data_IF_769226425512
#
_entry.id   IF_769226425512
#
_cell.length_a   1.000
_cell.length_b   1.000
_cell.length_c   1.000
_cell.angle_alpha   90.00
_cell.angle_beta   90.00
_cell.angle_gamma   90.00
#
_symmetry.space_group_name_H-M   'P 1'
#
loop_
_entity.id
_entity.type
_entity.pdbx_description
1 polymer ?
#
# COMPACT_ATOMS: atom_id res chain seq x y z
N UNK A 1 14.77 -13.61 44.04
CA UNK A 1 13.47 -13.45 44.07
C UNK A 1 13.47 -12.13 43.01
N UNK A 2 12.96 -11.72 42.45
CA UNK A 2 12.91 -10.91 41.22
C UNK A 2 11.24 -10.14 41.18
N UNK A 3 10.83 -8.87 41.66
CA UNK A 3 9.47 -8.82 41.60
C UNK A 3 9.57 -8.90 40.15
N UNK A 4 8.24 -8.92 39.77
CA UNK A 4 7.55 -8.88 38.65
C UNK A 4 6.76 -7.87 38.48
N UNK A 5 6.98 -6.36 38.47
CA UNK A 5 6.33 -5.29 38.86
C UNK A 5 4.96 -5.49 37.65
N UNK A 6 3.86 -5.36 38.06
CA UNK A 6 2.16 -5.29 37.38
C UNK A 6 2.78 -4.12 36.75
N UNK A 7 2.79 -4.83 35.67
CA UNK A 7 2.32 -3.96 34.01
C UNK A 7 1.24 -3.16 33.86
N UNK A 8 0.14 -3.09 35.15
CA UNK A 8 -1.51 -2.86 34.63
C UNK A 8 -1.17 -1.00 34.71
N UNK A 9 -0.47 -0.75 34.31
CA UNK A 9 -1.18 0.93 34.22
C UNK A 9 -2.05 0.90 33.24
N UNK A 10 -3.11 1.56 33.51
CA UNK A 10 -4.40 1.98 32.91
C UNK A 10 -4.15 3.04 31.18
N UNK A 11 -3.04 2.35 30.83
CA UNK A 11 -2.27 2.76 29.09
C UNK A 11 -1.90 1.54 28.37
N UNK A 12 -3.34 0.71 28.39
CA UNK A 12 -3.01 0.00 27.01
C UNK A 12 -2.78 0.21 26.04
N UNK A 13 -2.03 -0.33 25.07
CA UNK A 13 -2.15 -0.13 23.49
C UNK A 13 -2.97 -1.32 22.99
N UNK A 14 -4.12 -1.12 22.46
CA UNK A 14 -5.07 -1.46 21.57
C UNK A 14 -4.55 -2.20 20.53
N UNK A 15 -3.64 -1.69 20.00
CA UNK A 15 -2.54 -2.46 18.98
C UNK A 15 -1.26 -1.63 19.01
N UNK A 16 -0.26 -2.65 18.89
CA UNK A 16 0.86 -2.77 18.46
C UNK A 16 1.34 -3.04 16.92
N UNK A 17 1.93 -2.29 16.14
CA UNK A 17 2.32 -2.77 14.95
C UNK A 17 4.09 -2.69 14.82
N UNK A 18 4.29 -3.35 14.26
CA UNK A 18 5.76 -4.14 14.21
C UNK A 18 6.38 -3.73 12.65
N UNK A 19 7.15 -2.78 12.69
CA UNK A 19 7.90 -2.52 11.22
C UNK A 19 7.28 -0.99 10.54
N UNK A 20 8.13 -0.25 10.28
CA UNK A 20 7.95 1.22 10.11
C UNK A 20 8.01 1.47 8.52
N UNK A 21 7.38 0.05 7.79
CA UNK A 21 7.51 0.27 6.10
C UNK A 21 5.63 0.56 5.58
N UNK A 22 5.76 1.07 4.75
CA UNK A 22 4.46 1.26 4.13
C UNK A 22 3.15 0.25 4.96
N UNK A 23 3.25 -1.03 5.03
CA UNK A 23 2.36 -1.42 5.23
C UNK A 23 1.96 -0.96 6.46
N UNK A 24 3.09 -1.03 7.27
CA UNK A 24 2.99 -0.92 9.05
C UNK A 24 2.38 0.76 9.37
N UNK A 25 3.06 1.64 8.54
CA UNK A 25 2.96 3.04 8.18
C UNK A 25 0.95 3.11 8.50
N UNK A 26 0.66 2.63 7.15
CA UNK A 26 -0.34 2.49 6.69
C UNK A 26 -1.29 1.88 7.59
N UNK A 27 -0.95 0.76 8.02
CA UNK A 27 -1.72 0.09 9.88
C UNK A 27 -2.36 0.50 10.44
N UNK A 28 -1.00 1.11 10.77
CA UNK A 28 -0.89 2.63 12.07
C UNK A 28 -1.83 3.34 12.24
N UNK A 29 -1.91 4.08 10.48
CA UNK A 29 -2.17 5.59 10.29
C UNK A 29 -4.17 5.05 10.31
N UNK A 30 -4.59 4.08 9.56
CA UNK A 30 -5.64 3.57 9.53
C UNK A 30 -6.12 3.26 10.58
N UNK A 31 -5.61 2.66 11.63
CA UNK A 31 -6.01 1.98 13.13
C UNK A 31 -6.27 3.04 13.73
N UNK A 32 -5.66 4.04 13.64
CA UNK A 32 -5.36 5.08 14.31
C UNK A 32 -6.60 6.02 14.39
N UNK A 33 -6.89 6.57 13.29
CA UNK A 33 -8.41 6.84 12.24
C UNK A 33 -9.36 6.82 13.02
N UNK A 34 -10.01 5.22 13.19
CA UNK A 34 -10.15 4.59 13.35
C UNK A 34 -10.74 4.69 15.01
N UNK A 35 -9.84 5.37 15.50
CA UNK A 35 -9.75 5.50 17.68
C UNK A 35 -9.24 4.46 18.40
N UNK A 36 -8.26 4.01 17.11
CA UNK A 36 -7.34 2.89 18.43
C UNK A 36 -6.30 3.33 18.80
N UNK A 37 -5.53 3.48 20.02
CA UNK A 37 -4.66 3.85 20.80
C UNK A 37 -3.35 3.01 20.32
N UNK A 38 -2.31 3.15 19.06
CA UNK A 38 -1.74 2.33 18.40
C UNK A 38 0.26 2.76 18.72
N UNK A 39 0.93 1.90 18.58
CA UNK A 39 1.80 1.45 19.02
C UNK A 39 2.81 1.28 17.93
N UNK A 40 2.95 2.16 17.28
CA UNK A 40 4.44 1.55 16.65
C UNK A 40 5.75 1.50 16.54
N UNK A 41 6.42 0.57 15.91
CA UNK A 41 7.84 0.20 16.66
C UNK A 41 8.73 0.01 15.58
N UNK A 42 9.44 0.85 15.02
CA UNK A 42 10.62 0.40 14.13
C UNK A 42 11.99 0.55 14.80
N UNK A 43 12.36 -0.54 14.08
CA UNK A 43 14.75 -0.70 14.30
C UNK A 43 15.00 0.54 14.36
N UNK A 44 14.96 0.75 13.01
CA UNK A 44 15.19 1.81 12.26
C UNK A 44 14.77 2.84 12.01
N UNK A 45 15.01 4.00 11.22
CA UNK A 45 13.83 4.95 10.40
C UNK A 45 12.29 4.48 9.84
N UNK A 46 11.60 4.89 9.76
CA UNK A 46 10.47 4.75 8.89
C UNK A 46 11.19 4.58 7.88
N UNK A 47 10.67 3.41 6.78
CA UNK A 47 10.47 3.74 4.98
C UNK A 47 12.47 3.41 4.66
N UNK A 48 13.09 2.99 6.37
CA UNK A 48 14.26 2.87 5.63
C UNK A 48 15.01 1.78 4.89
N UNK A 49 13.95 0.52 4.70
CA UNK A 49 14.21 -0.66 4.19
C UNK A 49 13.26 -1.03 2.56
N UNK A 50 12.70 -1.80 2.64
CA UNK A 50 12.18 -2.01 1.05
C UNK A 50 11.54 -0.93 0.74
N UNK A 51 10.63 -0.16 1.49
CA UNK A 51 9.50 0.74 1.32
C UNK A 51 10.57 2.16 1.24
N UNK A 52 11.33 1.93 1.18
CA UNK A 52 12.38 3.65 1.06
C UNK A 52 13.30 2.94 -0.24
N UNK A 53 13.46 1.82 -0.75
CA UNK A 53 14.80 1.30 -1.92
C UNK A 53 13.64 1.23 -3.12
N UNK A 54 12.51 0.92 -3.24
CA UNK A 54 11.51 0.77 -4.24
C UNK A 54 11.38 2.07 -5.42
N UNK A 55 11.16 1.57 -6.63
CA UNK A 55 10.96 2.30 -7.29
C UNK A 55 9.84 3.60 -7.70
N UNK A 56 8.86 3.45 -6.39
CA UNK A 56 7.68 4.14 -6.39
C UNK A 56 6.60 3.78 -7.70
N UNK A 57 6.08 2.48 -8.34
CA UNK A 57 5.26 2.42 -8.92
C UNK A 57 4.41 1.48 -8.59
N UNK A 58 3.13 2.73 -8.72
CA UNK A 58 1.84 2.36 -8.19
C UNK A 58 0.64 1.78 -9.25
N UNK A 59 0.88 0.66 -9.49
CA UNK A 59 0.26 -0.06 -11.07
C UNK A 59 -0.87 -1.00 -10.90
N UNK A 60 -1.83 -0.64 -11.58
CA UNK A 60 -2.90 -2.13 -12.28
C UNK A 60 -2.65 -2.64 -13.31
N UNK A 61 -2.19 -2.62 -14.08
CA UNK A 61 -2.23 -2.94 -15.41
C UNK A 61 -1.28 -4.41 -15.44
N UNK A 62 -1.29 -4.95 -15.99
CA UNK A 62 -0.10 -6.94 -15.93
C UNK A 62 0.20 -7.14 -14.49
N UNK A 63 -1.45 -6.89 -13.57
CA UNK A 63 -1.64 -7.43 -12.30
C UNK A 63 -2.44 -9.07 -12.42
N UNK A 64 -1.54 -9.68 -11.38
CA UNK A 64 -2.75 -10.88 -11.50
C UNK A 64 -4.22 -10.60 -11.33
N UNK A 65 -5.34 -11.17 -11.69
CA UNK A 65 -6.54 -10.97 -11.62
C UNK A 65 -7.38 -10.81 -10.16
N UNK A 66 -6.25 -12.12 -8.80
CA UNK A 66 -6.62 -11.84 -7.56
C UNK A 66 -6.43 -10.62 -7.04
N UNK A 67 -5.20 -10.26 -7.18
CA UNK A 67 -4.78 -8.90 -6.55
C UNK A 67 -4.94 -7.81 -7.74
N UNK A 68 -6.10 -7.25 -8.78
CA UNK A 68 -6.09 -6.16 -9.52
C UNK A 68 -7.42 -5.80 -8.70
N UNK A 69 -8.54 -6.37 -7.69
CA UNK A 69 -9.10 -5.77 -7.19
C UNK A 69 -8.71 -5.00 -6.03
N UNK A 70 -7.77 -5.28 -5.50
CA UNK A 70 -6.79 -4.38 -4.05
C UNK A 70 -6.09 -3.17 -4.84
N UNK A 71 -5.31 -3.46 -6.11
CA UNK A 71 -4.45 -2.73 -6.63
C UNK A 71 -5.34 -1.38 -7.18
N UNK A 72 -6.70 -1.75 -7.63
CA UNK A 72 -7.63 -0.62 -8.01
C UNK A 72 -8.11 0.25 -6.84
N UNK A 73 -8.45 -0.51 -5.27
CA UNK A 73 -8.55 0.28 -4.45
C UNK A 73 -7.42 0.98 -3.77
N UNK A 74 -6.39 0.50 -3.94
CA UNK A 74 -4.86 1.36 -3.59
C UNK A 74 -4.51 2.33 -3.76
N UNK A 75 -4.80 2.32 -5.63
CA UNK A 75 -4.97 3.37 -6.52
C UNK A 75 -5.74 4.63 -5.92
N UNK A 76 -6.68 4.43 -5.75
CA UNK A 76 -7.72 5.58 -5.15
C UNK A 76 -7.13 6.04 -3.97
N UNK A 77 -6.60 5.10 -3.13
CA UNK A 77 -6.13 5.76 -1.49
C UNK A 77 -4.86 7.00 -1.96
N UNK A 78 -3.61 6.29 -2.91
CA UNK A 78 -3.24 6.95 -3.26
C UNK A 78 -3.01 8.55 -3.92
N UNK A 79 -4.16 8.78 -5.00
CA UNK A 79 -5.06 9.67 -5.50
C UNK A 79 -5.56 10.52 -4.13
N UNK A 80 -5.98 9.94 -2.88
CA UNK A 80 -6.16 11.18 -1.73
C UNK A 80 -5.30 11.71 -1.03
N UNK A 81 -4.15 11.20 -1.10
CA UNK A 81 -3.19 10.73 0.01
C UNK A 81 -2.48 12.22 0.44
N UNK A 82 -2.13 12.97 -0.40
CA UNK A 82 -1.43 14.27 -0.34
C UNK A 82 -2.77 15.33 0.28
N UNK A 83 -4.10 15.29 -0.03
CA UNK A 83 -5.11 16.13 0.62
C UNK A 83 -5.47 15.29 2.15
N UNK A 84 -4.81 13.80 2.09
CA UNK A 84 -5.50 13.47 3.22
C UNK A 84 -4.16 13.92 4.56
N UNK A 85 -2.95 13.88 3.75
CA UNK A 85 -2.06 14.23 4.91
C UNK A 85 -1.41 15.88 5.29
N UNK A 86 -2.33 16.91 4.23
CA UNK A 86 -2.12 17.84 4.32
C UNK A 86 -0.44 18.36 3.95
N UNK A 87 0.06 17.66 2.87
CA UNK A 87 0.99 17.94 2.33
C UNK A 87 1.84 16.99 1.08
N UNK A 88 2.49 17.49 0.09
CA UNK A 88 3.06 16.78 -0.91
C UNK A 88 3.49 15.23 -0.15
N UNK A 89 3.85 14.31 -1.08
CA UNK A 89 4.39 12.96 -0.54
C UNK A 89 5.44 12.44 -2.16
N UNK A 90 4.97 13.64 -3.15
CA UNK A 90 5.46 13.54 -4.33
C UNK A 90 4.93 12.47 -5.76
N UNK A 91 3.67 11.96 -5.03
CA UNK A 91 2.70 11.28 -5.67
C UNK A 91 2.45 11.97 -7.13
N UNK A 92 2.57 11.16 -8.14
CA UNK A 92 2.70 11.98 -9.78
C UNK A 92 1.37 10.31 -10.20
N UNK A 93 0.24 10.98 -10.95
CA UNK A 93 -0.04 9.81 -11.62
C UNK A 93 -0.06 10.03 -13.46
N UNK A 94 0.60 9.46 -14.18
CA UNK A 94 1.31 9.54 -15.39
C UNK A 94 0.33 8.62 -15.96
N UNK A 95 0.17 7.67 -15.88
CA UNK A 95 -0.36 6.29 -16.87
C UNK A 95 0.73 5.55 -16.50
N UNK A 96 0.50 4.46 -17.41
CA UNK A 96 1.51 3.32 -17.44
C UNK A 96 1.22 2.69 -19.41
N UNK A 97 2.45 2.43 -20.09
CA UNK A 97 2.79 2.05 -21.25
C UNK A 97 3.64 0.59 -21.05
N UNK A 98 3.06 -0.44 -21.45
CA UNK A 98 3.52 -1.56 -22.21
C UNK A 98 4.25 -1.52 -23.60
N UNK A 99 5.23 -1.89 -24.40
CA UNK A 99 5.69 -2.12 -25.45
C UNK A 99 5.55 -3.90 -25.67
N UNK A 100 4.73 -4.29 -26.59
CA UNK A 100 4.69 -5.38 -27.05
C UNK A 100 5.98 -5.39 -28.38
N UNK A 101 6.75 -6.25 -28.28
CA UNK A 101 7.88 -6.29 -29.64
C UNK A 101 7.25 -7.34 -30.70
N UNK A 102 6.23 -8.77 -29.90
CA UNK A 102 6.17 -9.46 -31.10
C UNK A 102 4.54 -9.72 -31.04
N UNK A 103 4.03 -10.56 -31.54
CA UNK A 103 2.78 -11.07 -31.95
C UNK A 103 1.91 -11.54 -30.64
N UNK A 104 3.36 -12.77 -30.03
CA UNK A 104 2.30 -13.27 -28.86
C UNK A 104 2.95 -12.36 -27.64
N UNK A 105 3.33 -10.91 -27.65
CA UNK A 105 3.02 -9.96 -26.97
C UNK A 105 1.67 -9.29 -26.83
N UNK A 106 1.49 -8.97 -28.01
CA UNK A 106 0.19 -8.24 -28.35
C UNK A 106 -1.33 -9.23 -28.02
N UNK A 107 -0.86 -10.25 -28.23
CA UNK A 107 -2.12 -11.35 -28.01
C UNK A 107 -2.00 -11.63 -26.91
N UNK A 108 -1.13 -11.44 -25.54
CA UNK A 108 -1.19 -11.79 -24.27
C UNK A 108 -1.85 -10.70 -23.28
N UNK A 109 -1.39 -9.28 -24.13
CA UNK A 109 -1.83 -7.79 -23.39
C UNK A 109 -2.94 -8.15 -23.69
N UNK A 110 -3.72 -7.89 -25.03
CA UNK A 110 -5.38 -8.06 -25.76
C UNK A 110 -6.71 -9.03 -24.88
N UNK A 111 -5.67 -10.40 -24.57
CA UNK A 111 -6.17 -11.52 -23.57
C UNK A 111 -6.26 -11.03 -21.62
N UNK A 112 -5.44 -10.70 -21.42
CA UNK A 112 -4.81 -9.97 -20.07
C UNK A 112 -5.93 -8.62 -19.99
N UNK A 113 -6.70 -7.63 -21.16
CA UNK A 113 -7.24 -6.20 -21.05
C UNK A 113 -8.53 -7.12 -21.26
N UNK A 114 -9.08 -8.03 -22.13
CA UNK A 114 -9.93 -8.35 -21.88
C UNK A 114 -10.80 -8.53 -20.66
N UNK A 115 -9.94 -9.61 -20.03
CA UNK A 115 -10.81 -9.82 -18.25
C UNK A 115 -10.53 -9.10 -17.67
N UNK A 116 -9.21 -7.71 -17.60
CA UNK A 116 -9.60 -6.81 -17.29
C UNK A 116 -10.67 -5.82 -16.77
N UNK A 117 -11.65 -6.01 -18.00
CA UNK A 117 -12.92 -5.33 -18.02
C UNK A 117 -13.76 -5.69 -16.77
N UNK A 118 -13.81 -7.33 -16.88
CA UNK A 118 -14.80 -7.83 -15.67
C UNK A 118 -14.18 -7.15 -14.52
N UNK A 119 -13.49 -6.43 -13.90
CA UNK A 119 -13.14 -5.98 -12.86
C UNK A 119 -13.63 -4.70 -12.83
N UNK A 120 -13.89 -3.57 -14.19
CA UNK A 120 -14.16 -2.12 -14.10
C UNK A 120 -12.82 -1.27 -14.62
N UNK A 121 -11.55 -2.44 -14.53
CA UNK A 121 -10.55 -1.44 -15.24
C UNK A 121 -10.31 -1.14 -16.24
N UNK A 122 -10.48 0.24 -16.66
CA UNK A 122 -10.74 1.33 -18.05
C UNK A 122 -9.06 1.00 -18.56
N UNK A 123 -8.70 0.06 -19.31
CA UNK A 123 -7.03 0.16 -20.05
C UNK A 123 -7.52 0.17 -21.40
N UNK A 124 -6.56 0.58 -21.98
CA UNK A 124 -6.48 0.25 -23.43
C UNK A 124 -5.21 -0.44 -23.92
#
# INVERSE_FOLDING_TARGET
>A
MGARGNLHGSNAWDLIVVGGGIVGCSTALYAARSGLRVLLVERDTPGSAQSGRNLGFVRQQGRDFRELPLAMASLRLWNGLEKDLGRSVGWFCGGNIVLAVNDADMAHQADWQAKAKDFGLDTE
#
